data_IF_030606158205
#
_entry.id   IF_030606158205
#
_cell.length_a   1.000
_cell.length_b   1.000
_cell.length_c   1.000
_cell.angle_alpha   90.00
_cell.angle_beta   90.00
_cell.angle_gamma   90.00
#
_symmetry.space_group_name_H-M   'P 1'
#
loop_
_entity.id
_entity.type
_entity.pdbx_description
1 polymer ?
#
# COMPACT_ATOMS: atom_id res chain seq x y z
N UNK A 1 43.38 -13.00 24.11
CA UNK A 1 44.36 -11.74 23.60
C UNK A 1 43.49 -10.79 23.54
N UNK A 2 43.24 -9.72 24.28
CA UNK A 2 42.37 -8.69 24.67
C UNK A 2 42.16 -7.89 23.05
N UNK A 3 40.91 -7.95 21.97
CA UNK A 3 40.29 -7.17 21.41
C UNK A 3 39.41 -5.92 22.23
N UNK A 4 40.75 -4.99 22.50
CA UNK A 4 39.75 -3.48 23.06
C UNK A 4 39.48 -2.75 21.75
N UNK A 5 38.44 -1.74 22.13
CA UNK A 5 38.43 -1.19 21.57
C UNK A 5 37.15 -0.09 20.38
N UNK A 6 35.74 -0.31 20.69
CA UNK A 6 35.15 1.16 20.29
C UNK A 6 34.55 2.20 20.53
N UNK A 7 35.50 2.99 21.57
CA UNK A 7 35.23 4.03 22.61
C UNK A 7 34.26 5.74 21.98
N UNK A 8 33.09 5.06 22.05
CA UNK A 8 31.87 5.95 21.77
C UNK A 8 30.95 4.77 22.61
N UNK A 9 30.93 4.22 23.44
CA UNK A 9 29.87 3.70 24.08
C UNK A 9 28.66 4.11 25.04
N UNK A 10 28.96 5.62 25.08
CA UNK A 10 27.84 6.18 26.36
C UNK A 10 27.05 6.89 25.64
N UNK A 11 25.76 6.76 25.53
CA UNK A 11 25.44 7.85 25.38
C UNK A 11 24.70 9.36 26.23
N UNK A 12 24.44 10.34 25.73
CA UNK A 12 24.17 11.11 26.19
C UNK A 12 23.11 11.50 27.65
N UNK A 13 22.17 9.78 27.29
CA UNK A 13 20.97 9.60 28.35
C UNK A 13 21.57 8.72 29.32
N UNK A 14 20.25 8.15 29.85
CA UNK A 14 20.67 7.04 30.92
C UNK A 14 19.75 5.64 30.31
N UNK A 15 21.22 4.56 30.03
CA UNK A 15 20.52 3.38 29.08
C UNK A 15 19.58 2.80 30.19
N UNK A 16 20.13 2.57 31.74
CA UNK A 16 19.44 1.97 32.41
C UNK A 16 17.86 2.06 32.65
N UNK A 17 17.91 3.96 32.68
CA UNK A 17 16.32 3.85 32.75
C UNK A 17 15.73 3.43 32.37
N UNK A 18 16.22 3.19 30.73
CA UNK A 18 15.38 2.93 29.22
C UNK A 18 15.08 1.15 29.44
N UNK A 19 15.48 0.24 30.45
CA UNK A 19 15.48 -1.24 31.02
C UNK A 19 16.33 -1.56 30.41
N UNK A 20 17.59 -1.53 29.76
CA UNK A 20 18.84 -2.04 29.34
C UNK A 20 19.43 -1.88 29.96
N UNK A 21 20.04 -2.88 31.07
CA UNK A 21 21.20 -2.60 31.85
C UNK A 21 22.59 -3.10 30.69
N UNK A 22 23.29 -2.21 31.79
CA UNK A 22 24.77 -2.43 31.55
C UNK A 22 25.69 -3.45 31.10
N UNK A 23 25.55 -3.65 30.20
CA UNK A 23 26.32 -5.02 29.22
C UNK A 23 25.51 -5.62 28.53
N UNK A 24 23.71 -5.73 28.85
CA UNK A 24 23.31 -5.92 27.73
C UNK A 24 23.27 -6.08 26.54
N UNK A 25 22.91 -6.78 25.59
CA UNK A 25 23.13 -7.36 24.15
C UNK A 25 22.12 -5.71 23.57
N UNK A 26 22.61 -4.95 22.87
CA UNK A 26 21.93 -3.80 22.52
C UNK A 26 20.89 -4.83 20.92
N UNK A 27 20.06 -3.90 20.79
CA UNK A 27 19.11 -4.41 19.43
C UNK A 27 20.25 -4.44 18.62
N UNK A 28 20.19 -5.55 17.57
CA UNK A 28 20.87 -5.31 16.35
C UNK A 28 20.62 -3.89 15.50
N UNK A 29 21.78 -3.49 14.92
CA UNK A 29 22.03 -2.36 14.31
C UNK A 29 21.60 -2.60 12.81
N UNK A 30 20.16 -2.16 12.36
CA UNK A 30 19.86 -2.28 11.09
C UNK A 30 20.76 -1.94 9.91
N UNK A 31 21.41 -3.07 9.27
CA UNK A 31 22.11 -2.42 8.09
C UNK A 31 21.65 -1.58 6.98
N UNK A 32 20.67 -1.92 6.63
CA UNK A 32 19.33 -1.65 5.61
C UNK A 32 17.92 -0.67 5.39
N UNK A 33 17.63 -0.20 5.01
CA UNK A 33 16.22 0.06 5.48
C UNK A 33 15.07 -1.02 5.11
N UNK A 34 13.95 -1.21 6.20
CA UNK A 34 13.10 -1.82 5.65
C UNK A 34 12.73 -1.79 4.23
N UNK A 35 12.03 -2.40 3.55
CA UNK A 35 11.22 -2.76 2.64
C UNK A 35 10.19 -2.20 2.12
N UNK A 36 9.49 -1.18 0.97
CA UNK A 36 8.62 -0.34 0.96
C UNK A 36 7.73 -1.04 1.02
N UNK A 37 7.69 -2.61 0.57
CA UNK A 37 6.21 -3.23 0.63
C UNK A 37 6.53 -4.59 1.99
N UNK A 38 6.69 -4.77 3.37
CA UNK A 38 6.39 -5.90 3.90
C UNK A 38 5.68 -7.25 3.28
N UNK A 39 6.47 -7.74 3.12
CA UNK A 39 5.76 -9.59 3.31
C UNK A 39 4.84 -9.51 4.61
N UNK A 40 3.11 -9.53 4.39
CA UNK A 40 2.29 -10.18 4.77
C UNK A 40 1.85 -11.60 5.22
N UNK A 41 1.43 -11.49 6.20
CA UNK A 41 1.29 -13.12 6.61
C UNK A 41 -0.30 -13.17 6.09
N UNK A 42 -1.15 -12.67 5.96
CA UNK A 42 -2.21 -13.11 5.70
C UNK A 42 -2.99 -12.04 4.13
N UNK A 43 -3.27 -12.87 3.13
CA UNK A 43 -3.87 -12.33 1.95
C UNK A 43 -5.50 -12.58 2.20
N UNK A 44 -5.62 -11.21 1.42
CA UNK A 44 -6.80 -10.67 1.22
C UNK A 44 -8.10 -11.53 1.02
N UNK A 45 -9.34 -11.93 1.21
CA UNK A 45 -10.19 -13.19 1.12
C UNK A 45 -10.53 -13.17 -0.61
N UNK A 46 -10.67 -14.17 -0.91
CA UNK A 46 -11.39 -13.58 -2.74
C UNK A 46 -12.45 -13.55 -2.39
N UNK A 47 -12.69 -12.89 -3.84
CA UNK A 47 -13.89 -12.59 -4.12
C UNK A 47 -15.42 -13.26 -4.69
N UNK A 48 -16.67 -13.21 -4.52
CA UNK A 48 -17.31 -13.72 -4.14
C UNK A 48 -17.46 -14.18 -5.58
N UNK A 49 -18.15 -15.42 -6.16
CA UNK A 49 -18.23 -16.16 -7.66
C UNK A 49 -19.41 -16.50 -7.43
N UNK A 50 -20.50 -16.26 -8.62
CA UNK A 50 -22.14 -16.75 -8.85
C UNK A 50 -22.36 -16.04 -9.77
N UNK A 51 -23.45 -16.56 -10.52
CA UNK A 51 -24.30 -15.84 -11.46
C UNK A 51 -25.07 -14.25 -11.16
N UNK A 52 -25.23 -14.33 -9.85
CA UNK A 52 -25.51 -12.69 -9.57
C UNK A 52 -24.51 -11.80 -9.23
N UNK A 53 -23.35 -12.12 -8.96
CA UNK A 53 -22.13 -11.27 -9.10
C UNK A 53 -21.92 -10.86 -10.18
N UNK A 54 -21.88 -12.18 -11.05
CA UNK A 54 -21.10 -11.48 -12.45
C UNK A 54 -22.36 -10.77 -13.28
N UNK A 55 -23.38 -10.71 -12.99
CA UNK A 55 -24.50 -9.80 -13.03
C UNK A 55 -24.74 -8.63 -12.68
N UNK A 56 -24.49 -7.86 -11.80
CA UNK A 56 -23.99 -7.18 -10.87
C UNK A 56 -22.73 -6.08 -11.18
N UNK A 57 -21.75 -6.95 -11.92
CA UNK A 57 -20.55 -6.89 -12.25
C UNK A 57 -20.68 -6.38 -13.71
N UNK A 58 -21.75 -6.75 -14.43
CA UNK A 58 -21.73 -6.72 -15.86
C UNK A 58 -22.94 -5.51 -16.10
N UNK A 59 -23.66 -5.52 -15.17
CA UNK A 59 -24.98 -4.08 -14.83
C UNK A 59 -23.78 -3.14 -14.49
N UNK A 60 -22.93 -2.68 -13.55
CA UNK A 60 -22.26 -1.94 -13.27
C UNK A 60 -21.29 -1.07 -14.37
N UNK A 61 -21.19 -2.21 -15.29
CA UNK A 61 -20.33 -1.43 -16.10
C UNK A 61 -21.24 -0.99 -17.39
N UNK A 62 -22.17 -1.60 -17.63
CA UNK A 62 -23.66 -0.70 -18.40
C UNK A 62 -24.08 0.52 -17.89
N UNK A 63 -24.02 0.54 -16.77
CA UNK A 63 -24.40 1.93 -15.92
C UNK A 63 -23.82 2.75 -16.24
N UNK A 64 -22.30 2.68 -15.92
CA UNK A 64 -21.29 3.38 -16.29
C UNK A 64 -21.33 3.99 -17.81
N UNK A 65 -21.33 3.37 -18.44
CA UNK A 65 -21.79 3.52 -19.81
C UNK A 65 -22.46 4.82 -20.08
N UNK A 66 -23.52 4.05 -20.15
CA UNK A 66 -24.43 4.92 -20.00
C UNK A 66 -25.23 6.15 -19.38
N UNK A 67 -24.38 6.00 -17.91
CA UNK A 67 -24.59 7.46 -17.86
C UNK A 67 -23.93 8.62 -17.77
N UNK A 68 -22.72 7.78 -18.89
CA UNK A 68 -21.86 9.04 -19.75
C UNK A 68 -22.55 9.92 -21.00
N UNK A 69 -23.33 9.22 -21.41
CA UNK A 69 -24.53 9.57 -22.29
C UNK A 69 -25.77 10.45 -21.59
N UNK A 70 -25.86 10.39 -20.52
CA UNK A 70 -27.10 11.31 -20.08
C UNK A 70 -26.64 12.87 -19.75
N UNK A 71 -27.51 13.85 -20.25
CA UNK A 71 -27.34 15.18 -20.10
C UNK A 71 -26.85 15.57 -18.60
N UNK A 72 -27.04 14.94 -17.70
CA UNK A 72 -26.85 15.27 -16.36
C UNK A 72 -25.02 14.73 -16.54
N UNK A 73 -24.55 14.34 -17.60
CA UNK A 73 -22.19 14.30 -17.83
C UNK A 73 -22.29 15.43 -17.75
N UNK A 74 -21.61 16.39 -16.95
CA UNK A 74 -21.49 18.02 -17.43
C UNK A 74 -19.68 17.44 -17.64
N UNK A 75 -19.46 18.04 -19.01
CA UNK A 75 -17.76 17.46 -19.09
C UNK A 75 -17.38 19.23 -19.31
N UNK A 76 -15.48 18.96 -18.65
CA UNK A 76 -15.27 20.51 -18.74
C UNK A 76 -14.60 20.68 -20.17
N UNK A 77 -14.91 22.19 -19.78
CA UNK A 77 -14.82 23.02 -21.60
C UNK A 77 -13.24 22.89 -22.06
N UNK A 78 -12.95 21.88 -23.21
CA UNK A 78 -12.06 21.62 -24.17
C UNK A 78 -11.89 19.83 -23.70
N UNK A 79 -12.28 19.06 -23.27
CA UNK A 79 -12.44 17.71 -22.89
C UNK A 79 -12.73 17.28 -24.03
N UNK A 80 -12.09 16.82 -25.05
CA UNK A 80 -12.68 15.67 -26.09
C UNK A 80 -13.15 14.30 -25.33
N UNK A 81 -13.77 14.06 -26.01
CA UNK A 81 -14.81 12.46 -25.17
C UNK A 81 -13.54 10.79 -25.39
N UNK A 82 -12.60 11.25 -25.83
CA UNK A 82 -11.26 10.78 -26.40
C UNK A 82 -10.41 10.37 -25.50
N UNK A 83 -10.69 8.77 -24.99
CA UNK A 83 -9.43 7.65 -24.76
C UNK A 83 -8.63 8.16 -22.63
N UNK A 84 -8.89 9.20 -22.28
CA UNK A 84 -7.94 8.96 -20.87
C UNK A 84 -9.01 8.37 -19.93
N UNK A 85 -10.18 7.65 -19.71
CA UNK A 85 -10.78 7.31 -18.90
C UNK A 85 -11.00 5.95 -19.16
N UNK A 86 -10.52 5.30 -20.42
CA UNK A 86 -10.70 3.80 -20.32
C UNK A 86 -9.29 3.39 -19.43
N UNK A 87 -8.23 3.97 -19.84
CA UNK A 87 -7.05 3.50 -18.81
C UNK A 87 -7.35 3.60 -17.29
N UNK A 88 -8.42 4.28 -16.29
CA UNK A 88 -8.20 4.32 -15.27
C UNK A 88 -9.45 3.29 -15.05
N UNK A 89 -10.20 3.29 -15.87
CA UNK A 89 -11.53 2.08 -15.71
C UNK A 89 -10.73 0.67 -15.73
N UNK A 90 -10.00 0.04 -17.10
CA UNK A 90 -9.75 -1.17 -17.16
C UNK A 90 -8.50 -1.49 -16.05
N UNK A 91 -8.10 -0.58 -15.79
CA UNK A 91 -6.81 -1.12 -14.44
C UNK A 91 -7.24 -1.35 -13.22
N UNK A 92 -8.22 -1.02 -12.95
CA UNK A 92 -9.06 -1.64 -11.74
C UNK A 92 -10.38 -2.64 -12.04
N UNK A 93 -10.37 -3.08 -13.41
CA UNK A 93 -11.46 -3.88 -13.11
C UNK A 93 -10.67 -5.51 -14.13
N UNK A 94 -9.24 -5.67 -14.03
CA UNK A 94 -8.12 -6.50 -14.12
C UNK A 94 -7.37 -6.76 -13.28
N UNK A 95 -7.49 -6.28 -12.16
CA UNK A 95 -6.72 -6.71 -11.12
C UNK A 95 -7.42 -7.45 -9.90
#
# INVERSE_FOLDING_TARGET
MAGRGRGRAAFTFNIEALGLAKGESLPESAFQPKPLYPIVDSKPVPLKTGEGEDYMLALKQEIRGSMKALPYYILLPGHKTGNYFYFLVSVFVHA
#
